data_IF_390725833849
#
_entry.id   IF_390725833849
#
_cell.length_a   1.000
_cell.length_b   1.000
_cell.length_c   1.000
_cell.angle_alpha   90.00
_cell.angle_beta   90.00
_cell.angle_gamma   90.00
#
_symmetry.space_group_name_H-M   'P 1'
#
loop_
_entity.id
_entity.type
_entity.pdbx_description
1 polymer ?
#
# COMPACT_ATOMS: atom_id res chain seq x y z
N UNK A 1 -27.23 -17.34 7.55
CA UNK A 1 -25.78 -17.28 6.69
C UNK A 1 -25.64 -16.34 6.09
N UNK A 2 -26.73 -15.49 4.60
CA UNK A 2 -26.43 -14.28 4.13
C UNK A 2 -25.78 -13.36 4.85
N UNK A 3 -26.61 -13.16 5.73
CA UNK A 3 -26.66 -11.63 6.36
C UNK A 3 -25.26 -11.58 6.88
N UNK A 4 -24.47 -12.91 7.36
CA UNK A 4 -23.23 -13.55 8.35
C UNK A 4 -22.22 -12.43 7.08
N UNK A 5 -22.56 -13.16 5.95
CA UNK A 5 -21.51 -13.12 4.66
C UNK A 5 -21.71 -11.60 4.31
N UNK A 6 -22.80 -10.96 4.30
CA UNK A 6 -23.02 -9.80 4.02
C UNK A 6 -22.15 -8.27 4.54
N UNK A 7 -22.51 -8.93 6.15
CA UNK A 7 -21.55 -8.43 7.08
C UNK A 7 -19.89 -8.98 6.98
N UNK A 8 -19.14 -9.52 6.81
CA UNK A 8 -17.77 -9.93 6.62
C UNK A 8 -17.41 -9.13 5.03
N UNK A 9 -18.34 -9.18 3.69
CA UNK A 9 -17.88 -8.46 2.77
C UNK A 9 -17.91 -6.97 3.45
N UNK A 10 -18.25 -6.19 4.17
CA UNK A 10 -18.40 -4.88 4.48
C UNK A 10 -16.99 -4.82 5.11
N UNK A 11 -16.61 -5.72 6.15
CA UNK A 11 -15.65 -5.99 7.10
C UNK A 11 -14.31 -5.52 6.02
N UNK A 12 -14.86 -6.47 5.26
CA UNK A 12 -13.04 -7.22 4.40
C UNK A 12 -13.15 -5.58 2.92
N UNK A 13 -14.49 -4.57 2.54
CA UNK A 13 -13.96 -3.74 1.97
C UNK A 13 -13.26 -2.07 3.25
N UNK A 14 -14.38 -2.48 4.06
CA UNK A 14 -13.33 -1.34 5.17
C UNK A 14 -12.24 -1.70 5.49
N UNK A 15 -11.61 -3.01 5.69
CA UNK A 15 -9.89 -3.42 6.00
C UNK A 15 -9.38 -2.59 4.49
N UNK A 16 -9.81 -3.42 3.39
CA UNK A 16 -9.04 -2.63 2.23
C UNK A 16 -8.82 -1.65 2.23
N UNK A 17 -9.59 -0.43 2.46
CA UNK A 17 -9.53 1.31 2.22
C UNK A 17 -8.71 1.64 3.43
N UNK A 18 -9.02 0.54 4.60
CA UNK A 18 -7.74 0.76 5.88
C UNK A 18 -6.21 0.76 5.20
N UNK A 19 -6.03 -0.73 4.80
CA UNK A 19 -4.76 -0.71 4.19
C UNK A 19 -4.33 0.12 2.95
N UNK A 20 -5.22 0.92 1.98
CA UNK A 20 -4.90 1.72 1.12
C UNK A 20 -4.75 2.69 1.71
N UNK A 21 -5.30 3.51 2.30
CA UNK A 21 -4.88 4.72 2.85
C UNK A 21 -3.37 4.22 4.03
N UNK A 22 -3.27 3.01 4.13
CA UNK A 22 -1.95 3.07 4.86
C UNK A 22 -0.66 3.24 3.78
N UNK A 23 -0.58 2.57 2.64
CA UNK A 23 -0.01 2.26 1.47
C UNK A 23 -0.01 3.92 1.41
N UNK A 24 -0.82 4.48 0.76
CA UNK A 24 -0.38 6.10 0.42
C UNK A 24 -0.03 7.01 1.82
N UNK A 25 0.13 6.40 2.73
CA UNK A 25 0.68 7.11 3.82
C UNK A 25 2.57 6.46 3.76
N UNK A 26 2.71 5.60 3.22
CA UNK A 26 3.72 5.31 3.50
C UNK A 26 4.53 5.47 1.61
N UNK A 27 3.83 5.15 0.75
CA UNK A 27 4.39 6.12 -0.37
C UNK A 27 4.48 8.04 0.21
N UNK A 28 3.92 8.24 0.58
CA UNK A 28 4.30 9.98 0.88
C UNK A 28 5.35 10.23 1.59
N UNK A 29 5.87 9.10 2.93
CA UNK A 29 7.28 9.15 3.28
C UNK A 29 7.68 8.49 2.68
N UNK A 30 7.65 7.76 1.90
CA UNK A 30 8.89 7.25 0.48
C UNK A 30 9.47 8.73 -0.06
N UNK A 31 8.01 9.17 -1.21
CA UNK A 31 8.84 10.37 -1.33
C UNK A 31 9.44 11.86 -0.52
N UNK A 32 9.16 11.58 0.35
CA UNK A 32 9.78 12.55 1.54
C UNK A 32 10.98 12.29 1.75
N UNK A 33 11.67 11.03 2.11
CA UNK A 33 12.78 10.28 1.96
C UNK A 33 13.46 10.43 0.76
N UNK A 34 13.20 9.98 -0.35
CA UNK A 34 13.89 10.05 -1.66
C UNK A 34 14.13 11.87 -2.00
N UNK A 35 12.84 12.99 -1.86
CA UNK A 35 13.20 14.14 -2.17
C UNK A 35 14.43 14.46 -0.61
N UNK A 36 14.71 14.18 0.30
CA UNK A 36 15.76 14.61 1.45
C UNK A 36 16.89 13.83 0.93
N UNK A 37 16.68 12.44 0.49
CA UNK A 37 18.57 11.78 -0.20
C UNK A 37 18.78 12.92 -1.41
N UNK A 38 17.75 12.70 -2.40
CA UNK A 38 18.30 14.24 -3.50
C UNK A 38 18.86 15.55 -2.96
N UNK A 39 18.36 15.73 -1.86
CA UNK A 39 19.08 17.34 -1.29
C UNK A 39 20.10 16.87 -0.58
N UNK A 40 20.18 15.95 -0.09
CA UNK A 40 21.45 15.90 0.88
C UNK A 40 22.52 15.44 -0.82
N UNK A 41 22.75 14.69 -1.47
CA UNK A 41 23.11 14.19 -2.52
C UNK A 41 23.81 15.52 -3.18
N UNK A 42 22.54 16.32 -3.81
CA UNK A 42 22.86 18.33 -3.90
C UNK A 42 24.16 18.89 -3.26
N UNK A 43 23.73 18.71 -1.67
CA UNK A 43 24.60 19.04 -0.97
C UNK A 43 25.95 19.04 -0.92
N UNK A 44 26.28 17.26 -1.14
CA UNK A 44 27.51 17.12 -0.93
C UNK A 44 28.25 17.06 -2.02
N UNK A 45 27.77 17.10 -3.39
CA UNK A 45 28.17 17.50 -4.54
C UNK A 45 28.92 19.01 -4.63
N UNK A 46 28.21 19.81 -4.32
CA UNK A 46 28.21 21.53 -3.96
C UNK A 46 29.33 21.46 -3.42
N UNK A 47 29.47 20.87 -2.28
CA UNK A 47 30.21 21.07 -1.08
C UNK A 47 31.61 20.72 -1.62
N UNK A 48 32.09 19.29 -2.72
CA UNK A 48 33.50 18.55 -2.93
C UNK A 48 33.59 20.00 -3.96
N UNK A 49 32.75 20.39 -4.45
CA UNK A 49 33.14 21.29 -5.91
C UNK A 49 33.88 22.70 -4.96
N UNK A 50 32.77 23.07 -4.25
CA UNK A 50 33.80 24.20 -3.33
C UNK A 50 35.20 23.97 -3.02
N UNK A 51 35.19 22.58 -2.53
CA UNK A 51 36.14 22.07 -2.07
C UNK A 51 37.80 22.55 -3.44
N UNK A 52 36.92 21.86 -4.77
CA UNK A 52 38.08 22.01 -5.34
C UNK A 52 39.08 22.97 -6.04
N UNK A 53 37.83 24.66 -5.78
CA UNK A 53 38.33 25.67 -5.88
C UNK A 53 39.09 26.42 -4.88
N UNK A 54 39.15 25.95 -3.79
CA UNK A 54 40.07 26.02 -2.49
C UNK A 54 41.54 26.13 -2.72
N UNK A 55 42.84 26.83 -2.67
CA UNK A 55 43.82 26.07 -2.54
C UNK A 55 44.32 25.16 -1.20
N UNK A 56 45.18 24.37 -1.08
CA UNK A 56 45.23 23.79 0.04
C UNK A 56 45.22 24.35 1.12
N UNK A 57 44.43 24.80 2.24
CA UNK A 57 44.85 25.05 3.71
C UNK A 57 45.38 24.41 4.50
N UNK A 58 45.92 25.04 6.12
CA UNK A 58 46.19 24.39 6.69
C UNK A 58 45.57 22.93 7.13
N UNK A 59 46.73 21.75 7.50
CA UNK A 59 46.07 20.79 7.75
C UNK A 59 44.27 20.53 9.05
N UNK A 60 44.46 21.47 9.80
CA UNK A 60 43.23 21.48 10.77
C UNK A 60 42.17 21.66 9.79
N UNK A 61 42.05 22.17 9.38
CA UNK A 61 40.64 22.63 8.08
C UNK A 61 40.15 21.43 7.16
N UNK A 62 41.29 20.77 6.78
CA UNK A 62 41.60 19.54 6.01
C UNK A 62 40.96 18.49 6.95
N UNK A 63 41.13 18.29 7.91
CA UNK A 63 40.67 17.05 8.60
C UNK A 63 38.71 17.39 9.60
N UNK A 64 38.78 18.42 9.34
CA UNK A 64 37.28 19.22 9.69
C UNK A 64 36.41 18.73 8.31
N UNK A 65 36.76 18.96 6.87
CA UNK A 65 36.29 18.73 6.46
C UNK A 65 35.93 17.30 5.56
N UNK A 66 37.16 16.21 5.93
CA UNK A 66 36.92 15.01 5.92
C UNK A 66 35.70 13.65 7.09
N UNK A 67 35.90 14.99 8.17
CA UNK A 67 34.74 14.78 9.09
C UNK A 67 33.18 15.17 8.77
N UNK A 68 33.08 16.30 7.95
CA UNK A 68 31.74 16.31 7.38
C UNK A 68 31.48 15.94 6.48
N UNK A 69 31.98 15.24 4.77
CA UNK A 69 32.00 14.43 4.02
C UNK A 69 31.40 12.93 4.49
N UNK A 70 32.15 12.43 5.64
CA UNK A 70 32.36 11.13 6.62
C UNK A 70 30.73 11.11 6.58
N UNK A 71 30.13 12.18 7.21
CA UNK A 71 28.94 12.32 8.16
C UNK A 71 27.83 12.56 7.03
N UNK A 72 27.71 13.25 6.20
CA UNK A 72 26.94 13.58 5.09
C UNK A 72 26.61 12.24 4.58
N UNK A 73 28.06 11.13 3.74
CA UNK A 73 28.26 10.04 3.38
C UNK A 73 27.37 9.00 4.33
N UNK A 74 27.22 9.25 5.60
CA UNK A 74 26.86 8.44 6.47
C UNK A 74 25.58 8.49 6.90
N UNK A 75 25.04 9.76 6.51
CA UNK A 75 23.60 10.54 6.43
C UNK A 75 22.72 9.73 5.36
N UNK A 76 23.59 9.64 3.88
CA UNK A 76 23.14 8.93 3.07
C UNK A 76 22.84 7.69 2.79
N UNK A 77 23.68 7.01 3.73
CA UNK A 77 23.50 5.47 3.55
C UNK A 77 22.15 5.30 4.28
N UNK A 78 21.94 5.99 5.93
CA UNK A 78 21.07 5.54 6.54
C UNK A 78 19.60 6.08 5.74
N UNK A 79 19.51 7.26 4.90
CA UNK A 79 18.20 7.69 4.10
C UNK A 79 17.85 6.49 3.15
N UNK A 80 18.93 6.06 2.29
CA UNK A 80 18.77 4.76 1.26
C UNK A 80 18.41 3.32 2.31
N UNK A 81 18.77 2.84 3.17
CA UNK A 81 18.78 1.90 4.14
C UNK A 81 17.07 2.00 4.69
N UNK A 82 16.67 3.40 4.51
CA UNK A 82 15.31 3.68 5.04
C UNK A 82 14.23 3.77 3.76
N UNK A 83 14.31 4.31 2.77
CA UNK A 83 13.93 4.19 1.56
C UNK A 83 13.69 2.30 1.92
N UNK A 84 14.94 1.77 1.22
CA UNK A 84 14.47 0.26 0.69
C UNK A 84 13.63 -0.47 2.02
N UNK A 85 14.00 -0.42 3.31
CA UNK A 85 13.01 -0.97 4.64
C UNK A 85 11.39 -0.22 3.70
N UNK A 86 10.97 1.23 3.50
CA UNK A 86 9.54 1.43 3.55
C UNK A 86 9.21 0.94 2.13
N UNK A 87 10.33 0.93 0.97
CA UNK A 87 9.72 0.04 -0.31
C UNK A 87 9.32 -1.40 0.14
N UNK A 88 10.06 -1.95 0.80
CA UNK A 88 9.75 -3.28 1.16
C UNK A 88 8.29 -3.54 1.81
N UNK A 89 8.39 -2.61 2.67
CA UNK A 89 7.38 -2.55 3.23
C UNK A 89 6.21 -2.41 3.10
N UNK A 90 5.76 -1.20 1.68
CA UNK A 90 4.69 -0.70 1.31
C UNK A 90 4.11 -2.12 -0.07
N UNK A 91 5.88 -2.78 -0.73
CA UNK A 91 5.69 -4.03 -1.35
C UNK A 91 4.62 -5.30 -0.60
N UNK A 92 5.18 -5.44 1.00
CA UNK A 92 4.27 -6.14 1.76
C UNK A 92 3.04 -5.63 2.06
N UNK A 93 2.10 -4.67 1.79
CA UNK A 93 1.10 -4.33 2.81
C UNK A 93 0.30 -4.66 1.11
N UNK A 94 0.97 -3.70 0.22
CA UNK A 94 -0.12 -4.67 -1.36
C UNK A 94 -0.33 -5.82 -1.59
N UNK A 95 0.64 -6.78 -1.41
CA UNK A 95 0.48 -8.33 -1.32
C UNK A 95 -0.57 -8.71 -0.31
N UNK A 96 -1.02 -8.35 0.84
CA UNK A 96 -1.75 -7.60 1.83
C UNK A 96 -3.65 -7.23 1.30
N UNK A 97 -3.31 -6.37 0.79
CA UNK A 97 -4.29 -5.50 0.24
C UNK A 97 -4.83 -6.70 -1.26
N UNK A 98 -4.25 -6.56 -2.03
CA UNK A 98 -4.10 -7.74 -3.08
C UNK A 98 -4.94 -9.38 -2.52
N UNK A 99 -4.66 -9.80 -1.37
CA UNK A 99 -4.92 -11.25 -0.80
C UNK A 99 -6.79 -10.66 -0.20
N UNK A 100 -6.60 -9.36 0.87
CA UNK A 100 -8.05 -8.73 0.90
C UNK A 100 -9.16 -8.48 -0.13
N UNK A 101 -8.59 -7.70 -1.29
CA UNK A 101 -9.20 -7.73 -2.60
C UNK A 101 -9.92 -9.42 -3.58
N UNK A 102 -8.66 -10.18 -3.08
CA UNK A 102 -9.46 -11.32 -3.84
C UNK A 102 -10.50 -12.14 -2.99
N UNK A 103 -10.34 -12.18 -1.36
CA UNK A 103 -11.53 -12.62 -0.12
C UNK A 103 -12.33 -11.99 -0.42
N UNK A 104 -12.53 -10.49 -0.95
CA UNK A 104 -13.85 -9.69 -1.47
C UNK A 104 -14.62 -10.63 -2.45
N UNK A 105 -13.98 -10.27 -3.77
CA UNK A 105 -13.99 -11.01 -4.91
C UNK A 105 -14.78 -12.00 -4.83
N UNK A 106 -14.07 -13.27 -4.25
CA UNK A 106 -14.59 -14.51 -4.11
C UNK A 106 -15.88 -14.56 -3.28
N UNK A 107 -15.86 -13.85 -2.29
CA UNK A 107 -17.33 -13.76 -1.43
C UNK A 107 -18.60 -13.21 -1.90
N UNK A 108 -18.03 -12.26 -2.63
CA UNK A 108 -19.52 -11.72 -3.75
C UNK A 108 -19.77 -12.19 -4.20
N UNK A 109 -18.71 -13.09 -5.24
CA UNK A 109 -19.44 -14.21 -6.24
C UNK A 109 -20.29 -15.01 -5.55
N UNK A 110 -19.79 -15.62 -4.64
CA UNK A 110 -20.78 -16.57 -3.61
C UNK A 110 -21.99 -15.77 -3.31
N UNK A 111 -22.40 -14.65 -2.83
CA UNK A 111 -23.34 -13.71 -2.53
C UNK A 111 -24.05 -13.80 -3.66
N UNK A 112 -23.88 -13.46 -5.13
CA UNK A 112 -24.45 -13.52 -6.20
C UNK A 112 -24.85 -14.59 -7.06
N UNK A 113 -23.91 -15.86 -6.53
CA UNK A 113 -25.17 -17.05 -7.16
C UNK A 113 -26.20 -17.84 -6.14
N UNK A 114 -25.75 -17.54 -4.73
CA UNK A 114 -26.73 -17.54 -3.88
C UNK A 114 -28.15 -16.85 -3.92
N UNK A 115 -28.08 -15.30 -4.48
CA UNK A 115 -29.37 -14.81 -4.34
C UNK A 115 -29.85 -15.03 -5.56
N UNK A 116 -29.20 -15.12 -6.66
CA UNK A 116 -29.56 -15.97 -8.21
C UNK A 116 -30.56 -17.48 -7.70
N UNK A 117 -29.73 -17.94 -7.40
CA UNK A 117 -30.81 -19.60 -6.71
C UNK A 117 -32.17 -19.65 -5.90
N UNK A 118 -31.52 -18.40 -5.11
CA UNK A 118 -32.99 -18.19 -4.47
C UNK A 118 -34.10 -17.56 -5.14
N UNK A 119 -33.74 -16.59 -5.88
CA UNK A 119 -34.88 -15.75 -7.01
C UNK A 119 -35.17 -17.08 -8.11
N UNK A 120 -34.91 -18.15 -8.87
CA UNK A 120 -35.00 -19.25 -9.28
C UNK A 120 -35.92 -20.29 -8.45
N UNK A 121 -35.80 -20.18 -7.04
CA UNK A 121 -36.78 -21.81 -6.24
C UNK A 121 -37.57 -20.69 -6.27
N UNK A 122 -37.83 -19.01 -6.31
CA UNK A 122 -39.23 -18.49 -5.50
C UNK A 122 -40.13 -18.77 -7.27
N UNK A 123 -39.49 -18.68 -8.23
CA UNK A 123 -40.55 -18.32 -9.07
C UNK A 123 -40.56 -19.97 -9.55
N UNK A 124 -40.02 -21.12 -9.26
CA UNK A 124 -40.61 -22.54 -9.29
C UNK A 124 -41.74 -22.77 -8.40
N UNK A 125 -41.32 -21.97 -7.15
CA UNK A 125 -42.91 -21.68 -5.72
C UNK A 125 -43.95 -21.19 -6.69
N UNK A 126 -43.68 -20.32 -7.36
CA UNK A 126 -44.80 -19.60 -7.65
C UNK A 126 -45.54 -20.39 -8.59
N UNK A 127 -44.71 -20.84 -9.37
CA UNK A 127 -45.10 -21.53 -10.77
C UNK A 127 -46.15 -22.51 -10.23
N UNK A 128 -45.14 -23.59 -9.17
CA UNK A 128 -46.00 -24.55 -8.86
C UNK A 128 -47.36 -24.48 -7.92
N UNK A 129 -47.51 -23.24 -7.31
CA UNK A 129 -48.42 -22.49 -6.23
C UNK A 129 -49.75 -22.39 -7.22
N UNK A 130 -49.51 -21.90 -8.39
CA UNK A 130 -50.41 -21.34 -9.58
C UNK A 130 -51.07 -22.89 -10.12
N UNK A 131 -50.09 -23.56 -10.53
CA UNK A 131 -50.44 -25.30 -11.30
C UNK A 131 -51.44 -26.03 -9.55
N UNK A 132 -50.61 -25.55 -8.39
CA UNK A 132 -51.72 -26.56 -8.13
C UNK A 132 -53.30 -25.61 -7.60
N UNK A 133 -52.97 -24.78 -7.53
CA UNK A 133 -54.65 -24.00 -7.37
C UNK A 133 -55.33 -24.40 -8.55
N UNK A 134 -55.19 -24.62 -9.42
CA UNK A 134 -55.59 -24.68 -10.98
C UNK A 134 -56.37 -25.77 -11.01
N UNK A 135 -55.26 -26.94 -10.36
CA UNK A 135 -55.83 -27.89 -10.39
C UNK A 135 -56.84 -28.52 -9.38
N UNK A 136 -57.09 -27.63 -8.36
CA UNK A 136 -58.20 -27.89 -7.54
C UNK A 136 -59.46 -26.59 -7.28
N UNK A 137 -59.49 -26.00 -8.44
CA UNK A 137 -60.34 -25.69 -8.95
C UNK A 137 -61.38 -26.77 -10.00
#
# INVERSE_FOLDING_TARGET
RVQAALHTRKMLRAEKRKRQSEIEDKRRQLDDLVLQLQHLKSKAMRERWLLQGTTPGTNDEDDGRRQQLEKDEEQGKRLEDSIDRLESEIGLLESEECQISAKEQTLRERLRKTERSIEDLQKVRERSSIYRHNISL
#
